data_IF_205467579955
#
_entry.id   IF_205467579955
#
_cell.length_a   1.000
_cell.length_b   1.000
_cell.length_c   1.000
_cell.angle_alpha   90.00
_cell.angle_beta   90.00
_cell.angle_gamma   90.00
#
_symmetry.space_group_name_H-M   'P 1'
#
loop_
_entity.id
_entity.type
_entity.pdbx_description
1 polymer ?
#
# COMPACT_ATOMS: atom_id res chain seq x y z
N UNK A 1 34.33 19.96 -1.03
CA UNK A 1 33.46 19.12 -1.04
C UNK A 1 33.60 18.45 0.03
N UNK A 2 34.15 17.96 1.06
CA UNK A 2 34.23 17.12 2.17
C UNK A 2 33.12 17.93 3.00
N UNK A 3 33.78 19.09 3.42
CA UNK A 3 32.38 19.81 3.91
C UNK A 3 31.05 19.73 3.66
N UNK A 4 30.76 19.85 2.57
CA UNK A 4 29.06 19.96 1.78
C UNK A 4 29.12 18.33 2.22
N UNK A 5 29.74 17.38 1.90
CA UNK A 5 29.33 16.02 2.22
C UNK A 5 28.87 15.90 3.33
N UNK A 6 29.71 16.55 3.99
CA UNK A 6 29.29 16.49 5.80
C UNK A 6 27.65 16.50 5.72
N UNK A 7 27.54 17.95 5.70
CA UNK A 7 26.39 18.60 5.81
C UNK A 7 25.22 17.81 5.40
N UNK A 8 25.14 17.46 4.42
CA UNK A 8 24.13 16.37 4.02
C UNK A 8 23.95 15.54 4.65
N UNK A 9 25.40 14.53 4.98
CA UNK A 9 25.18 13.52 5.82
C UNK A 9 24.49 13.66 6.99
N UNK A 10 24.58 14.59 7.91
CA UNK A 10 24.26 15.52 9.19
C UNK A 10 22.77 15.56 8.95
N UNK A 11 22.45 16.44 7.83
CA UNK A 11 20.91 16.47 7.20
C UNK A 11 20.45 15.12 7.44
N UNK A 12 20.56 14.21 6.59
CA UNK A 12 19.72 13.10 6.51
C UNK A 12 19.80 12.59 7.74
N UNK A 13 20.76 12.32 7.90
CA UNK A 13 20.81 11.32 10.05
C UNK A 13 19.92 12.26 10.99
N UNK A 14 20.24 13.84 10.56
CA UNK A 14 19.09 14.12 11.74
C UNK A 14 17.38 14.07 10.98
N UNK A 15 17.15 13.70 10.12
CA UNK A 15 15.54 13.72 8.88
C UNK A 15 15.42 12.69 9.50
N UNK A 16 16.50 11.04 9.77
CA UNK A 16 15.98 9.95 9.62
C UNK A 16 15.82 9.82 11.10
N UNK A 17 16.71 10.34 12.07
CA UNK A 17 16.43 10.38 13.64
C UNK A 17 15.48 11.67 14.06
N UNK A 18 14.44 11.98 13.44
CA UNK A 18 14.01 13.36 14.13
C UNK A 18 12.78 12.72 14.47
N UNK A 19 12.13 12.84 15.85
CA UNK A 19 10.75 12.17 16.54
C UNK A 19 9.43 12.65 15.62
N UNK A 20 8.87 11.61 15.58
CA UNK A 20 7.60 12.21 15.05
C UNK A 20 6.66 11.84 16.02
N UNK A 21 5.69 13.18 16.33
CA UNK A 21 4.90 13.00 17.48
C UNK A 21 3.81 11.52 17.41
N UNK A 22 3.29 11.05 18.48
CA UNK A 22 2.24 9.80 18.77
C UNK A 22 2.08 8.85 17.34
N UNK A 23 3.37 8.82 16.92
CA UNK A 23 3.53 7.87 15.69
C UNK A 23 3.07 6.27 16.70
N UNK A 24 2.98 6.10 17.63
CA UNK A 24 2.72 4.59 18.36
C UNK A 24 1.68 4.14 17.63
N UNK A 25 0.35 4.83 18.03
CA UNK A 25 -1.05 4.75 18.18
C UNK A 25 -1.51 4.84 16.05
N UNK A 26 -0.74 5.58 15.82
CA UNK A 26 -1.00 5.25 14.30
C UNK A 26 -0.11 3.98 13.36
N UNK A 27 0.62 3.86 14.02
CA UNK A 27 1.30 2.45 13.30
C UNK A 27 0.31 1.59 13.95
N UNK A 28 0.06 1.34 15.31
CA UNK A 28 -1.02 0.05 15.32
C UNK A 28 -2.47 0.15 14.77
N UNK A 29 -3.04 1.47 13.87
CA UNK A 29 -3.99 1.37 13.81
C UNK A 29 -3.85 1.31 11.84
N UNK A 30 -2.25 1.58 11.37
CA UNK A 30 -2.20 1.34 10.19
C UNK A 30 -1.65 -0.15 9.79
N UNK A 31 -1.60 -0.97 11.21
CA UNK A 31 -1.49 -2.54 11.14
C UNK A 31 -2.70 -2.59 10.48
N UNK A 32 -3.39 -2.55 10.89
CA UNK A 32 -4.91 -3.03 11.15
C UNK A 32 -5.56 -2.80 9.44
N UNK A 33 -5.62 -1.55 9.43
CA UNK A 33 -6.03 -1.41 7.94
C UNK A 33 -5.18 -1.80 6.84
N UNK A 34 -3.88 -2.01 7.17
CA UNK A 34 -3.11 -2.35 5.97
C UNK A 34 -3.45 -4.11 6.02
N UNK A 35 -3.93 -4.76 7.29
CA UNK A 35 -4.41 -6.11 6.81
C UNK A 35 -5.48 -6.33 6.33
N UNK A 36 -6.60 -5.41 6.55
CA UNK A 36 -7.64 -5.20 6.18
C UNK A 36 -7.66 -5.27 4.42
N UNK A 37 -6.92 -4.29 4.03
CA UNK A 37 -7.06 -3.98 2.83
C UNK A 37 -5.68 -5.05 1.55
N UNK A 38 -5.09 -5.59 2.77
CA UNK A 38 -4.37 -6.75 1.63
C UNK A 38 -5.14 -7.87 1.78
N UNK A 39 -6.04 -8.56 2.63
CA UNK A 39 -7.32 -9.50 2.29
C UNK A 39 -7.97 -8.93 1.48
N UNK A 40 -8.32 -7.76 1.12
CA UNK A 40 -9.34 -7.05 0.34
C UNK A 40 -8.84 -7.38 -0.67
N UNK A 41 -7.56 -6.75 -1.34
CA UNK A 41 -6.86 -6.58 -2.68
C UNK A 41 -6.57 -8.31 -2.94
N UNK A 42 -6.40 -8.85 -2.20
CA UNK A 42 -6.16 -10.71 -2.33
C UNK A 42 -7.64 -11.47 -2.15
N UNK A 43 -8.54 -10.88 -1.93
CA UNK A 43 -9.61 -11.56 -2.97
C UNK A 43 -9.74 -11.27 -4.22
N UNK A 44 -9.11 -10.93 -4.90
CA UNK A 44 -9.20 -10.53 -6.80
C UNK A 44 -7.80 -11.50 -7.16
N UNK A 45 -6.84 -11.90 -6.17
CA UNK A 45 -5.63 -13.08 -6.82
C UNK A 45 -6.34 -14.28 -6.53
N UNK A 46 -6.26 -15.72 -7.29
CA UNK A 46 -6.30 -16.60 -7.39
C UNK A 46 -5.91 -17.36 -7.72
N UNK A 47 -4.67 -17.85 -6.34
CA UNK A 47 -3.60 -18.87 -6.40
C UNK A 47 -3.86 -20.15 -6.45
N UNK A 48 -4.85 -20.68 -6.69
CA UNK A 48 -5.31 -21.99 -6.90
C UNK A 48 -5.40 -21.88 -8.75
N UNK A 49 -5.60 -21.15 -9.25
CA UNK A 49 -5.84 -20.97 -10.75
C UNK A 49 -4.70 -20.65 -11.44
N UNK A 50 -3.90 -19.80 -10.90
CA UNK A 50 -2.54 -19.31 -11.12
C UNK A 50 -1.86 -20.64 -11.29
N UNK A 51 -1.88 -22.08 -10.01
CA UNK A 51 -1.35 -23.46 -10.19
C UNK A 51 -1.90 -24.09 -11.64
N UNK A 52 -3.04 -24.09 -12.34
CA UNK A 52 -3.30 -24.61 -13.07
C UNK A 52 -3.16 -24.34 -14.62
N UNK A 53 -2.55 -22.61 -14.63
CA UNK A 53 -2.42 -22.21 -15.59
C UNK A 53 -0.87 -23.12 -16.73
N UNK A 54 -1.04 -23.17 -17.66
CA UNK A 54 -0.18 -23.95 -18.79
C UNK A 54 1.83 -23.58 -18.37
N UNK A 55 2.26 -24.56 -18.79
CA UNK A 55 4.20 -24.08 -18.87
C UNK A 55 4.34 -22.84 -19.72
N UNK A 56 3.87 -23.09 -20.94
CA UNK A 56 3.94 -22.31 -21.96
C UNK A 56 3.91 -20.59 -21.19
N UNK A 57 2.99 -20.52 -20.79
CA UNK A 57 2.70 -19.06 -20.49
C UNK A 57 4.16 -18.89 -19.18
N UNK A 58 4.07 -19.52 -18.56
CA UNK A 58 5.96 -19.60 -17.44
C UNK A 58 7.00 -18.46 -17.83
N UNK A 59 6.97 -17.33 -17.18
CA UNK A 59 8.06 -16.53 -17.42
C UNK A 59 8.48 -16.55 -15.81
N UNK A 60 9.91 -16.87 -15.42
CA UNK A 60 9.95 -16.35 -13.89
C UNK A 60 10.41 -14.98 -13.91
N UNK A 61 10.22 -14.84 -12.69
CA UNK A 61 10.67 -12.93 -12.31
C UNK A 61 10.88 -13.19 -10.96
N UNK A 62 11.61 -12.30 -10.71
CA UNK A 62 12.31 -11.85 -8.96
C UNK A 62 12.80 -13.08 -8.86
N UNK A 63 12.65 -13.70 -7.64
CA UNK A 63 13.35 -14.86 -6.98
C UNK A 63 13.27 -16.16 -7.35
N UNK A 64 11.92 -16.03 -8.65
CA UNK A 64 12.12 -17.53 -9.80
C UNK A 64 12.50 -17.63 -9.97
N UNK A 65 13.17 -16.67 -10.94
CA UNK A 65 14.43 -16.63 -11.78
C UNK A 65 15.58 -17.81 -11.13
N UNK A 66 15.98 -17.54 -10.23
CA UNK A 66 16.83 -18.47 -9.97
C UNK A 66 16.42 -20.40 -9.87
N UNK A 67 15.12 -20.07 -9.85
CA UNK A 67 14.40 -21.55 -9.54
C UNK A 67 14.25 -22.19 -10.30
N UNK A 68 15.01 -22.77 -11.39
CA UNK A 68 14.78 -23.15 -12.86
C UNK A 68 13.79 -24.11 -13.09
N UNK A 69 13.27 -24.88 -11.45
CA UNK A 69 11.75 -25.84 -12.42
C UNK A 69 10.68 -25.10 -11.57
N UNK A 70 9.45 -25.12 -12.71
CA UNK A 70 8.39 -24.64 -12.25
C UNK A 70 7.77 -25.11 -10.88
N UNK A 71 7.58 -24.65 -9.61
CA UNK A 71 7.13 -24.82 -8.74
C UNK A 71 5.59 -25.78 -8.77
N UNK A 72 5.21 -26.79 -7.75
CA UNK A 72 3.85 -27.63 -7.89
C UNK A 72 2.81 -26.56 -8.03
N UNK A 73 2.05 -27.26 -8.95
CA UNK A 73 0.84 -26.52 -8.81
C UNK A 73 -0.15 -25.91 -7.68
N UNK A 74 0.15 -26.62 -6.68
CA UNK A 74 -0.91 -26.61 -5.25
C UNK A 74 -0.17 -25.85 -4.78
N UNK A 75 1.08 -24.97 -4.99
CA UNK A 75 2.13 -24.14 -3.94
C UNK A 75 1.47 -22.53 -3.59
N UNK A 76 1.16 -22.35 -5.17
CA UNK A 76 0.54 -20.69 -5.47
C UNK A 76 -0.85 -20.93 -4.04
N UNK A 77 -1.91 -21.51 -4.39
CA UNK A 77 -3.23 -21.89 -3.31
C UNK A 77 -2.34 -22.11 -2.15
N UNK A 78 -1.75 -22.87 -1.69
CA UNK A 78 -1.09 -22.86 -0.46
C UNK A 78 -0.57 -21.73 0.36
N UNK A 79 -0.11 -21.09 -0.45
CA UNK A 79 0.85 -19.77 -0.13
C UNK A 79 -0.50 -18.37 0.14
N UNK A 80 -1.38 -18.52 -0.50
CA UNK A 80 -2.07 -17.70 -0.31
C UNK A 80 -3.54 -17.74 0.62
N UNK A 81 -3.75 -19.01 0.66
CA UNK A 81 -4.25 -19.76 2.19
C UNK A 81 -3.66 -19.09 3.73
N UNK A 82 -1.92 -19.55 3.41
CA UNK A 82 -1.02 -19.20 4.83
C UNK A 82 -0.89 -17.65 4.84
N UNK A 83 -1.11 -16.71 3.30
CA UNK A 83 -0.95 -15.22 3.81
C UNK A 83 -2.14 -14.79 4.31
N UNK A 84 -3.60 -15.31 4.16
CA UNK A 84 -4.94 -14.96 4.35
C UNK A 84 -4.64 -15.50 6.15
N UNK A 85 -4.54 -16.43 6.53
CA UNK A 85 -4.29 -16.78 7.88
C UNK A 85 -2.83 -15.96 8.64
N UNK A 86 -2.02 -15.27 8.09
CA UNK A 86 -1.00 -14.59 8.58
C UNK A 86 -1.67 -12.97 8.52
N UNK A 87 -2.34 -12.76 7.46
CA UNK A 87 -2.88 -11.44 7.58
C UNK A 87 -4.06 -11.25 8.68
N UNK A 88 -5.06 -12.41 8.96
CA UNK A 88 -5.64 -12.40 10.24
C UNK A 88 -5.01 -12.08 11.21
N UNK A 89 -3.91 -13.11 11.71
CA UNK A 89 -3.17 -12.61 12.67
C UNK A 89 -2.53 -11.54 13.18
N UNK A 90 -2.04 -10.62 11.98
CA UNK A 90 -1.88 -9.36 11.94
C UNK A 90 -2.59 -8.44 12.52
N UNK A 91 -4.26 -8.71 11.81
CA UNK A 91 -5.02 -7.68 11.91
C UNK A 91 -5.16 -7.60 13.29
N UNK A 92 -5.29 -8.82 14.01
CA UNK A 92 -5.91 -8.92 15.70
C UNK A 92 -4.51 -9.14 16.68
N UNK A 93 -3.55 -8.54 15.92
CA UNK A 93 -2.21 -8.24 16.70
C UNK A 93 -1.51 -9.15 17.73
N UNK A 94 -1.81 -10.37 16.94
CA UNK A 94 -0.82 -11.47 17.53
C UNK A 94 0.44 -12.10 16.68
N UNK A 95 1.63 -12.23 17.69
CA UNK A 95 2.92 -12.26 17.06
C UNK A 95 3.21 -11.64 15.98
N UNK A 96 3.18 -10.01 16.32
CA UNK A 96 3.27 -9.31 15.25
C UNK A 96 4.22 -9.47 14.69
N UNK A 97 5.65 -9.74 15.50
CA UNK A 97 7.01 -9.64 14.21
C UNK A 97 7.23 -10.91 13.14
N UNK A 98 7.24 -12.30 13.55
CA UNK A 98 7.02 -13.24 13.14
C UNK A 98 6.06 -13.18 12.33
N UNK A 99 4.69 -13.06 12.57
CA UNK A 99 3.40 -12.84 11.86
C UNK A 99 3.96 -11.82 10.20
N UNK A 100 4.27 -10.23 10.61
CA UNK A 100 4.95 -9.80 9.44
C UNK A 100 5.55 -10.39 8.57
N UNK A 101 6.62 -11.21 8.93
CA UNK A 101 7.66 -11.61 8.50
C UNK A 101 6.80 -12.82 7.48
N UNK A 102 6.16 -13.79 8.03
CA UNK A 102 5.28 -14.38 7.36
C UNK A 102 4.34 -14.14 5.95
N UNK A 103 3.61 -12.35 6.57
CA UNK A 103 3.31 -11.78 5.43
C UNK A 103 4.32 -11.19 4.20
N UNK A 104 5.33 -11.16 4.44
CA UNK A 104 6.18 -10.77 3.35
C UNK A 104 6.72 -11.52 2.45
N UNK A 105 7.12 -13.05 3.48
CA UNK A 105 7.44 -14.01 2.17
C UNK A 105 6.36 -15.07 1.78
N UNK A 106 5.20 -14.89 2.06
CA UNK A 106 4.25 -15.34 1.79
C UNK A 106 4.06 -14.20 0.52
N UNK A 107 3.53 -13.05 1.40
CA UNK A 107 3.06 -12.37 0.09
C UNK A 107 3.68 -12.10 -1.67
N UNK A 108 5.03 -12.07 -0.85
CA UNK A 108 6.55 -11.55 -2.30
C UNK A 108 6.77 -13.19 -3.35
N UNK A 109 6.47 -14.29 -2.62
CA UNK A 109 6.57 -15.31 -3.33
C UNK A 109 5.14 -15.31 -3.80
N UNK A 110 3.90 -15.45 -3.80
CA UNK A 110 2.47 -15.01 -4.18
C UNK A 110 2.53 -14.15 -5.62
N UNK A 111 2.98 -13.12 -5.11
CA UNK A 111 3.20 -12.05 -6.19
C UNK A 111 4.47 -12.39 -7.15
N UNK A 112 5.57 -12.82 -7.13
CA UNK A 112 6.28 -13.41 -8.19
C UNK A 112 5.93 -14.43 -8.53
N UNK A 113 5.03 -15.19 -7.96
CA UNK A 113 3.93 -16.49 -8.96
C UNK A 113 3.10 -15.73 -10.23
N UNK A 114 2.10 -15.06 -9.32
CA UNK A 114 1.26 -14.07 -10.12
C UNK A 114 1.63 -13.21 -11.30
N UNK A 115 2.95 -12.85 -11.29
CA UNK A 115 3.79 -12.17 -12.12
C UNK A 115 4.82 -12.50 -12.55
N UNK A 116 4.95 -13.85 -12.77
CA UNK A 116 5.36 -14.85 -13.93
C UNK A 116 4.42 -15.42 -14.60
N UNK A 117 2.80 -15.24 -14.41
CA UNK A 117 1.96 -15.66 -15.77
C UNK A 117 1.70 -14.28 -16.88
N UNK A 118 2.14 -12.93 -16.45
CA UNK A 118 1.75 -11.80 -16.97
C UNK A 118 2.16 -10.63 -16.94
N UNK A 119 1.63 -9.85 -17.13
CA UNK A 119 2.64 -8.61 -16.81
C UNK A 119 2.60 -8.11 -15.55
N UNK A 120 3.92 -7.60 -14.73
CA UNK A 120 4.78 -7.14 -13.96
C UNK A 120 4.05 -6.03 -13.33
N UNK A 121 3.03 -6.16 -12.35
CA UNK A 121 2.33 -4.98 -11.74
C UNK A 121 2.95 -3.99 -10.67
N UNK A 122 4.05 -3.38 -11.09
CA UNK A 122 4.60 -2.36 -10.06
C UNK A 122 4.16 -1.82 -8.58
N UNK A 123 2.63 -1.35 -8.90
CA UNK A 123 1.85 -1.26 -7.66
C UNK A 123 2.06 -1.55 -6.41
N UNK A 124 1.87 -3.12 -6.54
CA UNK A 124 1.46 -4.48 -6.19
C UNK A 124 2.81 -4.85 -4.80
N UNK A 125 4.02 -4.36 -5.16
CA UNK A 125 5.40 -4.53 -4.40
C UNK A 125 5.11 -3.57 -3.46
N UNK A 126 4.29 -2.27 -3.01
CA UNK A 126 4.42 -1.67 -1.99
C UNK A 126 3.75 -2.43 -0.91
N UNK A 127 2.51 -2.79 -1.71
CA UNK A 127 2.09 -3.81 -0.51
C UNK A 127 2.63 -5.23 0.35
N UNK A 128 3.05 -5.75 -0.56
CA UNK A 128 3.73 -7.26 -0.85
C UNK A 128 4.79 -7.12 -0.33
N UNK A 129 5.83 -6.32 -0.19
CA UNK A 129 7.03 -6.35 0.00
C UNK A 129 7.57 -5.17 0.80
N UNK A 130 7.64 -3.41 0.39
CA UNK A 130 8.38 -2.45 0.65
C UNK A 130 7.63 -2.42 1.92
N UNK A 131 6.17 -2.30 2.47
CA UNK A 131 5.35 -2.35 3.62
C UNK A 131 5.90 -2.99 4.23
N UNK A 132 5.46 -4.50 4.48
CA UNK A 132 6.19 -5.50 5.69
C UNK A 132 7.77 -5.50 5.66
N UNK A 133 8.47 -5.16 4.96
CA UNK A 133 9.92 -5.10 4.90
C UNK A 133 10.55 -4.03 6.31
N UNK A 134 9.64 -2.60 5.79
CA UNK A 134 9.83 -1.97 7.09
C UNK A 134 9.08 -1.53 7.73
N UNK A 135 7.94 -2.49 8.01
CA UNK A 135 7.39 -2.59 9.22
C UNK A 135 7.66 -3.71 10.18
N UNK A 136 9.00 -5.16 9.42
CA UNK A 136 9.11 -5.88 10.63
C UNK A 136 10.21 -4.94 11.45
N UNK A 137 10.76 -4.40 11.29
CA UNK A 137 11.73 -3.49 12.82
C UNK A 137 10.43 -2.45 13.61
N UNK A 138 9.51 -2.25 13.22
CA UNK A 138 8.55 -1.07 13.70
C UNK A 138 8.07 -1.85 14.92
N UNK A 139 7.65 -0.92 15.50
CA UNK A 139 6.68 -0.58 16.50
C UNK A 139 4.94 -0.95 16.40
N UNK A 140 4.99 -1.75 15.55
CA UNK A 140 3.13 -1.43 15.01
C UNK A 140 2.20 -1.91 15.75
N UNK A 141 3.05 -3.54 16.72
CA UNK A 141 2.60 -4.46 17.07
C UNK A 141 2.57 -3.34 18.60
N UNK A 142 3.28 -2.41 19.32
CA UNK A 142 3.00 -2.08 20.46
C UNK A 142 2.16 -1.56 20.78
N UNK A 143 0.82 -1.11 20.06
CA UNK A 143 -0.75 -0.41 20.13
C UNK A 143 -1.45 -1.39 19.75
N UNK A 144 -2.34 -1.45 20.19
CA UNK A 144 -3.95 -1.85 19.43
C UNK A 144 -3.59 -3.59 18.94
N UNK A 145 -3.31 -4.19 19.86
CA UNK A 145 -2.50 -5.81 19.65
C UNK A 145 -2.96 -6.42 20.59
N UNK A 146 -3.51 -7.65 20.25
CA UNK A 146 -3.60 -8.52 21.51
C UNK A 146 -1.91 -8.94 22.14
N UNK A 147 -0.98 -8.77 21.20
CA UNK A 147 0.40 -8.93 22.13
C UNK A 147 0.57 -7.93 23.78
N UNK A 148 0.08 -6.73 22.89
CA UNK A 148 0.13 -5.28 23.72
C UNK A 148 -0.85 -5.71 24.89
N UNK A 149 -2.22 -6.67 24.49
CA UNK A 149 -2.84 -6.96 25.51
C UNK A 149 -1.82 -7.81 26.39
N UNK A 150 -1.93 -9.32 26.22
CA UNK A 150 -1.35 -10.19 27.06
C UNK A 150 -0.02 -9.56 27.83
N UNK A 151 0.92 -8.73 26.97
CA UNK A 151 2.21 -7.92 27.70
C UNK A 151 1.78 -7.41 29.19
N UNK A 152 0.64 -6.54 28.54
CA UNK A 152 0.50 -5.79 29.88
C UNK A 152 -0.50 -6.67 30.87
N UNK A 153 -0.73 -8.16 30.98
CA UNK A 153 -1.55 -8.94 32.19
C UNK A 153 -0.63 -9.77 32.94
N UNK A 154 0.58 -9.60 31.93
CA UNK A 154 1.78 -10.40 32.20
C UNK A 154 2.36 -9.58 33.34
N UNK A 155 2.09 -8.22 33.82
CA UNK A 155 2.81 -6.98 34.29
C UNK A 155 4.01 -6.77 33.52
N UNK A 156 4.32 -6.81 32.13
CA UNK A 156 5.40 -6.30 31.45
C UNK A 156 5.33 -5.10 31.20
N UNK A 157 6.39 -4.07 31.13
CA UNK A 157 6.80 -2.68 31.03
C UNK A 157 6.42 -2.98 29.68
N UNK A 158 5.57 -1.74 28.99
CA UNK A 158 5.30 -1.66 27.60
C UNK A 158 6.80 -1.22 27.09
N UNK A 159 7.08 -2.33 26.00
CA UNK A 159 8.18 -2.24 25.31
C UNK A 159 8.78 -1.38 24.53
N UNK A 160 7.10 -0.05 24.34
CA UNK A 160 7.41 0.72 23.15
C UNK A 160 8.20 1.98 23.75
N UNK A 161 9.13 2.41 23.11
CA UNK A 161 9.83 3.78 23.27
C UNK A 161 8.77 4.65 23.33
N UNK A 162 8.98 5.93 24.10
CA UNK A 162 8.56 6.95 23.70
C UNK A 162 7.61 7.51 23.11
N UNK A 163 6.48 7.25 22.98
CA UNK A 163 5.34 8.11 21.56
C UNK A 163 6.38 8.69 20.77
N UNK A 164 7.27 9.72 21.19
CA UNK A 164 7.90 10.22 19.74
C UNK A 164 9.23 9.62 19.51
N UNK A 165 9.52 8.67 19.82
CA UNK A 165 10.56 7.58 19.17
C UNK A 165 10.83 7.62 17.57
N UNK A 166 12.16 8.13 17.34
CA UNK A 166 12.26 8.35 15.75
C UNK A 166 12.46 6.39 15.17
N UNK A 167 12.37 5.88 16.17
CA UNK A 167 12.53 4.00 16.00
C UNK A 167 11.23 3.79 15.18
N UNK A 168 10.34 4.52 15.53
CA UNK A 168 9.02 4.20 15.32
C UNK A 168 9.05 4.81 14.15
N UNK A 169 9.36 5.73 13.92
CA UNK A 169 9.25 6.66 12.21
C UNK A 169 9.93 6.25 11.31
N UNK A 170 11.23 5.96 11.46
CA UNK A 170 12.14 5.52 10.65
C UNK A 170 11.58 4.27 9.03
N UNK A 171 10.58 3.45 10.22
CA UNK A 171 9.84 2.39 9.15
C UNK A 171 8.97 3.68 7.94
N UNK A 172 8.07 4.41 8.40
CA UNK A 172 7.46 5.53 7.95
C UNK A 172 8.09 6.09 6.80
N UNK A 173 9.72 6.40 7.15
CA UNK A 173 9.96 7.46 6.48
C UNK A 173 11.17 6.53 4.98
N UNK A 174 11.33 5.36 5.23
CA UNK A 174 11.93 4.29 4.26
C UNK A 174 10.91 4.48 3.47
N UNK A 175 9.58 3.86 3.78
CA UNK A 175 8.55 4.07 2.77
C UNK A 175 8.40 5.34 2.14
N UNK A 176 8.51 6.45 2.28
CA UNK A 176 8.61 7.27 1.72
C UNK A 176 9.44 7.83 0.66
N UNK A 177 11.52 7.77 1.03
CA UNK A 177 11.88 7.39 0.34
C UNK A 177 11.79 6.25 -0.90
N UNK A 178 11.23 5.70 -0.35
CA UNK A 178 10.99 4.70 -1.70
C UNK A 178 10.03 4.88 -3.06
N UNK A 179 8.91 5.74 -2.35
CA UNK A 179 8.29 6.59 -2.76
C UNK A 179 8.85 7.33 -3.74
N UNK A 180 9.62 8.55 -2.72
CA UNK A 180 10.13 9.30 -4.00
C UNK A 180 10.97 9.08 -5.30
N UNK A 181 12.17 7.67 -4.87
CA UNK A 181 12.08 7.32 -5.66
C UNK A 181 11.60 6.41 -6.62
N UNK A 182 10.04 6.02 -6.73
CA UNK A 182 9.60 5.45 -7.88
C UNK A 182 9.18 6.44 -8.53
N UNK A 183 8.86 7.64 -7.88
CA UNK A 183 8.22 8.62 -8.26
C UNK A 183 9.57 9.09 -9.45
N UNK A 184 10.63 9.75 -8.85
CA UNK A 184 11.88 9.98 -9.99
C UNK A 184 12.30 8.80 -10.70
N UNK A 185 12.70 7.59 -10.64
CA UNK A 185 12.69 6.44 -11.58
C UNK A 185 11.62 6.72 -12.58
N UNK A 186 10.13 6.86 -12.35
CA UNK A 186 9.02 7.29 -13.80
C UNK A 186 9.25 8.19 -14.53
N UNK A 187 9.92 9.39 -14.10
CA UNK A 187 9.84 11.21 -14.43
C UNK A 187 11.06 10.42 -15.44
N UNK A 188 12.21 9.87 -15.11
CA UNK A 188 14.15 9.37 -15.44
C UNK A 188 13.20 8.49 -16.90
N UNK A 189 12.60 7.19 -16.49
CA UNK A 189 12.13 6.44 -17.63
C UNK A 189 11.70 7.43 -19.00
N UNK A 190 10.57 8.02 -18.23
CA UNK A 190 9.83 9.05 -19.53
C UNK A 190 10.98 9.93 -20.58
N UNK A 191 11.81 10.30 -19.90
CA UNK A 191 12.53 11.52 -20.40
C UNK A 191 14.08 11.05 -21.27
N UNK A 192 14.34 9.64 -20.57
CA UNK A 192 15.80 8.77 -21.17
C UNK A 192 15.06 7.84 -22.36
N UNK A 193 13.45 7.13 -22.07
CA UNK A 193 13.58 6.06 -22.57
C UNK A 193 12.48 6.13 -23.59
N UNK A 194 11.89 7.07 -23.42
CA UNK A 194 9.74 7.31 -23.64
C UNK A 194 9.86 8.63 -24.30
N UNK A 195 10.67 9.81 -24.91
CA UNK A 195 10.77 10.82 -25.74
C UNK A 195 9.69 12.13 -25.16
N UNK A 196 9.25 12.15 -23.96
CA UNK A 196 8.57 12.68 -23.39
C UNK A 196 7.96 14.39 -23.23
N UNK A 197 9.72 14.66 -23.04
CA UNK A 197 10.10 15.90 -23.22
C UNK A 197 9.74 16.72 -25.27
N UNK A 198 10.07 15.87 -26.07
CA UNK A 198 10.09 16.19 -27.64
C UNK A 198 8.87 15.64 -28.24
N UNK A 199 8.11 14.12 -27.96
CA UNK A 199 7.67 13.96 -28.69
C UNK A 199 5.79 14.85 -28.32
N UNK A 200 4.96 15.62 -29.23
CA UNK A 200 4.12 16.21 -28.84
C UNK A 200 2.68 15.15 -28.33
N UNK A 201 2.73 13.98 -29.12
CA UNK A 201 1.72 13.19 -29.26
C UNK A 201 1.60 11.84 -27.63
N UNK A 202 2.94 11.82 -26.82
CA UNK A 202 3.09 10.89 -26.18
C UNK A 202 2.25 10.82 -25.25
N UNK A 203 0.96 11.73 -24.99
CA UNK A 203 -0.12 11.49 -23.70
C UNK A 203 -1.05 11.13 -24.90
N UNK A 204 -1.53 11.67 -25.90
CA UNK A 204 -2.60 11.63 -26.80
C UNK A 204 -2.84 9.93 -27.04
N UNK A 205 -1.11 9.32 -27.46
CA UNK A 205 -1.26 8.01 -27.86
C UNK A 205 -1.41 7.36 -26.75
N UNK A 206 -0.65 7.59 -25.65
CA UNK A 206 -1.11 6.90 -24.61
C UNK A 206 -2.50 6.78 -23.84
N UNK A 207 -3.35 8.03 -23.71
CA UNK A 207 -4.60 8.03 -23.44
C UNK A 207 -5.34 6.82 -24.44
N UNK A 208 -4.98 7.26 -25.78
CA UNK A 208 -5.68 6.05 -26.92
C UNK A 208 -5.60 5.12 -26.76
N UNK A 209 -4.78 4.14 -26.60
CA UNK A 209 -3.90 3.01 -26.43
C UNK A 209 -4.94 2.45 -25.02
N UNK A 210 -4.61 3.06 -24.25
CA UNK A 210 -4.72 2.61 -22.94
C UNK A 210 -6.33 2.69 -22.59
N UNK A 211 -7.42 3.46 -23.27
CA UNK A 211 -8.93 3.06 -23.69
C UNK A 211 -9.45 2.30 -24.79
N UNK A 212 -8.29 2.28 -25.73
CA UNK A 212 -9.00 0.82 -26.88
C UNK A 212 -8.57 -0.42 -26.06
N UNK A 213 -7.15 -0.67 -25.19
CA UNK A 213 -7.16 -1.71 -24.58
C UNK A 213 -8.20 -2.02 -23.44
N UNK A 214 -8.59 -0.82 -23.05
CA UNK A 214 -9.83 -1.43 -22.06
C UNK A 214 -11.38 -1.86 -22.61
N UNK A 215 -11.41 -1.55 -24.63
CA UNK A 215 -12.85 -1.26 -24.71
C UNK A 215 -12.36 -3.14 -25.41
N UNK A 216 -11.34 -3.28 -25.82
CA UNK A 216 -10.67 -4.67 -26.14
C UNK A 216 -11.11 -6.08 -24.90
N UNK A 217 -11.04 -5.37 -23.73
CA UNK A 217 -11.12 -6.16 -22.49
C UNK A 217 -12.31 -6.10 -22.28
N UNK A 218 -13.66 -5.82 -22.90
CA UNK A 218 -14.86 -5.34 -22.27
C UNK A 218 -15.35 -4.76 -21.41
N UNK A 219 -14.28 -3.64 -21.11
CA UNK A 219 -14.34 -2.91 -19.76
C UNK A 219 -14.79 -1.02 -20.63
N UNK A 220 -15.39 -0.17 -19.74
CA UNK A 220 -16.04 0.88 -20.08
C UNK A 220 -14.53 2.06 -20.50
N UNK A 221 -14.49 2.65 -21.32
CA UNK A 221 -13.49 3.68 -21.55
C UNK A 221 -13.72 4.88 -20.86
N UNK A 222 -12.95 5.56 -20.45
CA UNK A 222 -12.76 7.26 -19.96
C UNK A 222 -13.97 8.05 -20.82
N UNK A 223 -14.70 8.27 -20.43
CA UNK A 223 -15.89 9.51 -21.31
C UNK A 223 -15.34 11.22 -21.64
N UNK A 224 -14.16 10.78 -21.12
CA UNK A 224 -13.40 12.56 -20.94
C UNK A 224 -12.38 12.28 -22.05
N UNK A 225 -12.09 11.10 -22.47
CA UNK A 225 -10.40 10.84 -22.80
C UNK A 225 -10.48 11.49 -24.34
N UNK A 226 -11.48 11.40 -25.07
CA UNK A 226 -11.58 11.47 -26.34
C UNK A 226 -11.57 13.43 -26.28
N UNK A 227 -11.90 14.38 -25.39
CA UNK A 227 -11.85 15.64 -24.77
C UNK A 227 -10.71 15.61 -24.45
N UNK A 228 -9.51 15.37 -24.12
CA UNK A 228 -8.55 15.65 -23.85
C UNK A 228 -7.11 15.23 -24.97
N UNK A 229 -7.57 14.33 -25.92
CA UNK A 229 -6.93 13.99 -26.80
C UNK A 229 -7.40 14.55 -27.94
N UNK A 230 -8.48 15.49 -28.19
CA UNK A 230 -8.61 16.34 -29.07
C UNK A 230 -7.86 17.79 -28.91
N UNK A 231 -7.58 17.77 -27.86
CA UNK A 231 -7.30 19.53 -27.65
C UNK A 231 -5.33 18.85 -27.26
N UNK A 232 -4.21 19.51 -28.10
CA UNK A 232 -3.31 19.48 -28.12
C UNK A 232 -2.55 20.07 -26.82
N UNK A 233 -3.49 21.56 -26.37
CA UNK A 233 -3.35 22.32 -25.10
C UNK A 233 -3.33 21.49 -23.95
N UNK A 234 -4.70 20.69 -24.10
CA UNK A 234 -4.77 19.85 -22.89
C UNK A 234 -3.66 18.37 -22.64
N UNK A 235 -3.15 18.13 -23.84
CA UNK A 235 -2.51 17.23 -23.86
C UNK A 235 -0.67 17.75 -22.95
N UNK A 236 -0.29 18.54 -24.04
CA UNK A 236 1.05 19.27 -23.38
C UNK A 236 0.75 19.81 -22.16
N UNK A 237 -0.37 19.99 -21.63
CA UNK A 237 -0.59 20.45 -20.45
C UNK A 237 -0.45 19.35 -18.97
N UNK A 238 -1.09 18.50 -19.56
CA UNK A 238 -0.76 16.75 -18.69
C UNK A 238 0.66 16.40 -18.62
N UNK A 239 1.25 16.31 -20.43
CA UNK A 239 2.55 15.84 -20.17
C UNK A 239 3.56 16.96 -19.27
N UNK A 240 3.68 18.40 -18.87
CA UNK A 240 4.08 18.96 -18.42
C UNK A 240 3.92 18.75 -16.81
N UNK A 241 2.53 18.73 -16.82
CA UNK A 241 2.31 18.84 -15.19
C UNK A 241 2.77 17.40 -14.47
N UNK A 242 2.10 16.41 -15.60
CA UNK A 242 2.96 14.93 -14.50
C UNK A 242 4.26 15.34 -14.38
N UNK A 243 5.29 15.42 -16.13
CA UNK A 243 6.29 15.35 -15.44
C UNK A 243 7.24 16.32 -14.29
N UNK A 244 6.49 17.41 -14.28
CA UNK A 244 7.02 18.45 -13.01
C UNK A 244 6.48 17.94 -11.93
N UNK A 245 5.44 17.12 -11.75
CA UNK A 245 4.72 16.81 -10.35
C UNK A 245 5.75 15.39 -9.83
N UNK A 246 6.36 14.50 -11.24
CA UNK A 246 7.11 13.42 -10.69
C UNK A 246 8.55 13.91 -10.07
N UNK A 247 8.86 14.61 -10.67
CA UNK A 247 10.37 15.78 -11.03
C UNK A 247 10.31 16.13 -9.40
N UNK A 248 9.57 17.02 -8.82
CA UNK A 248 9.59 17.71 -7.70
C UNK A 248 8.59 16.66 -6.14
N UNK A 249 8.73 15.67 -6.67
CA UNK A 249 8.17 15.17 -5.51
C UNK A 249 9.00 14.71 -4.54
N UNK A 250 10.45 14.55 -4.89
CA UNK A 250 11.07 14.56 -3.45
C UNK A 250 11.20 16.07 -2.61
N UNK A 251 10.06 16.48 -2.85
CA UNK A 251 9.71 18.18 -1.78
C UNK A 251 9.21 17.65 -1.11
N UNK A 252 8.34 16.24 -0.99
CA UNK A 252 7.74 15.53 0.08
C UNK A 252 8.31 15.04 1.34
N UNK A 253 9.70 15.41 0.86
CA UNK A 253 10.84 14.73 1.87
C UNK A 253 10.97 16.51 3.18
N UNK A 254 10.10 17.56 2.72
CA UNK A 254 10.58 18.82 3.57
C UNK A 254 9.20 18.84 4.16
N UNK A 255 8.64 17.83 4.90
CA UNK A 255 7.29 17.34 5.87
C UNK A 255 6.43 18.15 5.83
N UNK A 256 5.77 18.27 7.08
CA UNK A 256 4.52 19.31 7.45
C UNK A 256 3.80 19.27 6.18
N UNK A 257 3.31 20.98 6.21
CA UNK A 257 2.24 20.91 5.24
C UNK A 257 2.31 20.79 3.44
N UNK A 258 4.20 20.65 3.47
CA UNK A 258 4.29 20.41 1.81
C UNK A 258 4.07 19.00 1.30
N UNK A 259 4.81 17.86 2.75
CA UNK A 259 4.46 16.36 2.60
C UNK A 259 3.14 16.01 2.52
N UNK A 260 2.24 16.50 3.19
CA UNK A 260 0.62 16.90 2.88
C UNK A 260 0.00 16.94 1.67
N UNK A 261 0.17 18.05 1.42
CA UNK A 261 0.01 18.14 0.03
C UNK A 261 0.83 17.50 -1.26
N UNK A 262 1.87 17.28 -1.37
CA UNK A 262 2.82 16.27 -2.05
C UNK A 262 1.90 15.07 -2.39
N UNK A 263 1.42 14.63 -1.06
CA UNK A 263 1.14 13.40 -0.61
C UNK A 263 -0.52 13.23 -1.22
N UNK A 264 -1.17 14.25 -1.31
CA UNK A 264 -2.66 13.99 -1.35
C UNK A 264 -2.49 14.51 -3.16
N UNK A 265 -1.79 15.43 -3.77
CA UNK A 265 -1.39 15.58 -5.08
C UNK A 265 -1.17 13.94 -5.85
N UNK A 266 -0.51 13.59 -4.97
CA UNK A 266 -0.29 12.24 -5.35
C UNK A 266 -1.17 11.13 -5.54
N UNK A 267 -2.46 11.32 -4.38
CA UNK A 267 -3.80 10.32 -4.60
C UNK A 267 -4.69 11.22 -5.68
N UNK A 268 -4.80 12.33 -5.95
CA UNK A 268 -5.30 13.04 -6.72
C UNK A 268 -4.80 12.45 -8.70
N UNK A 269 -3.05 11.79 -8.50
CA UNK A 269 -2.79 11.93 -10.07
C UNK A 269 -3.10 10.17 -9.77
N UNK A 270 -2.84 9.40 -9.16
CA UNK A 270 -3.45 8.02 -9.48
C UNK A 270 -4.75 7.72 -9.42
N UNK A 271 -5.68 8.92 -8.94
CA UNK A 271 -7.04 8.85 -9.51
C UNK A 271 -7.36 9.02 -10.76
N UNK A 272 -6.58 10.20 -11.14
CA UNK A 272 -6.88 10.57 -12.67
C UNK A 272 -6.05 9.64 -13.43
N UNK A 273 -4.78 8.83 -12.93
CA UNK A 273 -4.78 7.70 -13.83
C UNK A 273 -5.60 6.52 -14.00
N UNK A 274 -6.37 6.04 -12.65
CA UNK A 274 -7.48 5.09 -12.86
C UNK A 274 -8.46 5.83 -14.18
N UNK A 275 -8.96 6.93 -14.10
CA UNK A 275 -10.48 6.99 -14.10
C UNK A 275 -10.20 7.69 -16.05
N UNK A 276 -8.71 8.36 -15.92
CA UNK A 276 -8.23 8.56 -17.69
C UNK A 276 -7.84 7.74 -18.34
N UNK A 277 -6.75 6.73 -17.83
CA UNK A 277 -6.38 6.03 -18.46
C UNK A 277 -6.35 4.30 -18.29
N UNK A 278 -7.26 4.27 -17.61
CA UNK A 278 -8.02 3.13 -16.98
C UNK A 278 -6.91 2.13 -16.39
N UNK A 279 -5.50 2.91 -16.00
CA UNK A 279 -4.68 1.94 -15.15
C UNK A 279 -5.36 2.62 -13.79
N UNK A 280 -4.90 1.24 -12.88
CA UNK A 280 -5.03 1.46 -11.26
C UNK A 280 -3.78 0.92 -10.60
N UNK A 281 -3.39 2.14 -9.88
CA UNK A 281 -2.28 1.70 -8.66
C UNK A 281 -3.01 1.55 -7.36
N UNK A 282 -4.33 0.90 -7.81
CA UNK A 282 -4.79 0.32 -6.26
C UNK A 282 -3.92 0.04 -5.03
N UNK A 283 -3.16 -1.30 -4.78
CA UNK A 283 -2.50 -1.19 -4.24
C UNK A 283 -1.30 0.06 -3.62
N UNK A 284 -1.08 1.01 -4.25
CA UNK A 284 -0.33 1.68 -3.97
C UNK A 284 -1.14 2.88 -2.66
N UNK A 285 -2.59 2.68 -2.54
CA UNK A 285 -3.48 3.26 -1.88
C UNK A 285 -3.11 3.35 -0.46
N UNK A 286 -2.82 2.11 0.43
CA UNK A 286 -2.23 1.87 1.38
C UNK A 286 -0.99 2.71 1.64
N UNK A 287 0.17 3.01 1.26
CA UNK A 287 1.17 3.90 1.15
C UNK A 287 0.83 5.04 2.10
N UNK A 288 -0.19 5.80 0.95
CA UNK A 288 -1.12 6.79 1.86
C UNK A 288 -1.66 6.79 3.28
N UNK A 289 -2.64 5.50 3.60
CA UNK A 289 -3.10 5.88 4.37
C UNK A 289 -1.93 5.75 5.58
N UNK A 290 -0.44 5.31 5.71
CA UNK A 290 0.62 5.61 6.37
C UNK A 290 0.78 6.87 7.04
N UNK A 291 0.14 7.70 6.19
CA UNK A 291 0.42 9.25 6.54
C UNK A 291 -0.23 10.18 7.21
N UNK A 292 -1.69 9.18 7.33
CA UNK A 292 -3.06 10.12 7.78
C UNK A 292 -2.82 9.91 9.15
N UNK A 293 -3.51 11.11 9.48
CA UNK A 293 -3.40 11.42 11.57
C UNK A 293 -4.47 10.42 11.60
N UNK A 294 -4.19 9.02 12.10
CA UNK A 294 -5.48 8.27 11.98
C UNK A 294 -6.03 8.29 13.87
N UNK A 295 -5.47 9.01 14.63
CA UNK A 295 -5.84 9.20 16.12
C UNK A 295 -7.00 10.11 16.18
N UNK A 296 -7.58 10.96 15.17
CA UNK A 296 -8.54 11.74 15.64
C UNK A 296 -9.55 10.75 14.89
N UNK A 297 -9.53 9.88 14.19
CA UNK A 297 -10.58 8.26 13.82
C UNK A 297 -10.40 7.94 15.11
N UNK A 298 -9.41 7.76 15.48
CA UNK A 298 -9.21 6.38 17.26
C UNK A 298 -10.11 6.98 18.16
N UNK A 299 -10.24 8.77 18.20
CA UNK A 299 -10.17 9.39 19.41
C UNK A 299 -12.61 9.15 19.21
N UNK A 300 -13.07 9.50 17.80
CA UNK A 300 -13.80 9.14 17.31
C UNK A 300 -14.86 7.42 18.06
N UNK A 301 -13.78 6.71 17.75
CA UNK A 301 -14.47 5.19 17.53
C UNK A 301 -13.95 4.73 18.74
N UNK A 302 -12.99 4.80 19.26
CA UNK A 302 -12.48 4.32 21.09
C UNK A 302 -13.67 4.56 21.97
N UNK A 303 -14.37 5.08 22.13
CA UNK A 303 -15.57 5.08 23.14
C UNK A 303 -16.82 3.59 22.62
N UNK A 304 -16.82 3.57 21.50
CA UNK A 304 -18.02 2.72 21.07
C UNK A 304 -17.15 1.37 20.99
N UNK A 305 -15.85 1.14 21.13
CA UNK A 305 -15.55 -0.17 21.14
C UNK A 305 -14.81 -0.43 21.96
N UNK A 306 -15.13 -0.04 23.04
CA UNK A 306 -14.74 -0.08 24.89
C UNK A 306 -14.97 -1.59 25.51
N UNK A 307 -16.83 -2.13 25.28
CA UNK A 307 -17.41 -3.41 25.17
C UNK A 307 -16.55 -4.48 24.20
N UNK A 308 -15.73 -4.38 23.42
CA UNK A 308 -14.72 -5.15 22.86
C UNK A 308 -13.53 -5.58 23.75
N UNK A 309 -12.81 -4.44 24.12
CA UNK A 309 -11.56 -4.04 24.89
C UNK A 309 -11.99 -4.83 26.69
N UNK A 310 -13.03 -4.91 27.75
CA UNK A 310 -13.40 -5.38 28.20
C UNK A 310 -14.04 -6.61 27.89
N UNK A 311 -14.46 -7.23 26.84
CA UNK A 311 -14.66 -8.51 26.15
C UNK A 311 -13.28 -9.38 26.41
N UNK A 312 -12.39 -8.85 25.81
CA UNK A 312 -10.82 -9.64 25.68
C UNK A 312 -10.52 -9.99 26.73
N UNK A 313 -10.53 -8.28 27.69
CA UNK A 313 -9.94 -8.44 28.93
C UNK A 313 -10.43 -9.77 29.69
N UNK A 314 -11.97 -9.95 30.04
CA UNK A 314 -12.37 -10.94 30.19
C UNK A 314 -11.87 -12.39 29.76
N UNK A 315 -11.71 -12.22 29.02
CA UNK A 315 -11.09 -13.96 28.30
C UNK A 315 -9.75 -14.37 28.49
N UNK A 316 -9.38 -15.52 28.95
CA UNK A 316 -8.53 -16.16 29.52
C UNK A 316 -7.40 -16.03 28.00
N UNK A 317 -5.90 -15.53 28.43
CA UNK A 317 -5.31 -15.26 27.55
C UNK A 317 -4.61 -16.92 26.73
N UNK A 318 -4.80 -17.55 27.33
CA UNK A 318 -4.39 -18.90 26.53
C UNK A 318 -6.03 -19.31 25.60
N UNK A 319 -7.02 -19.34 25.86
CA UNK A 319 -7.93 -19.26 25.24
C UNK A 319 -8.25 -18.38 23.98
N UNK A 320 -7.53 -16.95 24.53
CA UNK A 320 -7.78 -15.83 23.16
C UNK A 320 -6.78 -16.36 22.11
N UNK A 321 -5.21 -16.59 22.69
CA UNK A 321 -4.64 -17.17 21.87
C UNK A 321 -5.13 -18.03 20.94
N UNK A 322 -4.98 -19.13 21.63
CA UNK A 322 -5.78 -20.85 20.78
C UNK A 322 -6.90 -20.17 19.69
N UNK A 323 -7.48 -19.66 20.39
CA UNK A 323 -9.15 -18.91 19.65
C UNK A 323 -8.98 -18.29 18.30
N UNK A 324 -8.05 -17.26 18.52
CA UNK A 324 -7.24 -16.24 16.89
C UNK A 324 -6.65 -17.31 16.25
N UNK A 325 -5.83 -18.14 16.76
CA UNK A 325 -5.16 -19.10 15.66
C UNK A 325 -5.93 -19.98 15.28
N UNK A 326 -6.67 -20.59 15.58
CA UNK A 326 -7.54 -21.39 15.21
C UNK A 326 -8.46 -20.74 14.04
N UNK A 327 -9.08 -19.58 14.41
CA UNK A 327 -9.67 -19.20 13.43
C UNK A 327 -9.25 -18.49 12.20
N UNK A 328 -8.13 -18.07 13.03
CA UNK A 328 -6.67 -17.77 11.13
C UNK A 328 -6.72 -19.01 10.56
N UNK A 329 -6.49 -20.18 11.05
CA UNK A 329 -6.20 -21.02 9.97
C UNK A 329 -7.16 -21.71 9.83
N UNK A 330 -8.15 -21.59 10.13
CA UNK A 330 -9.89 -22.16 9.55
C UNK A 330 -9.95 -21.58 8.07
N UNK A 331 -9.92 -19.73 8.41
CA UNK A 331 -9.96 -19.05 7.95
C UNK A 331 -9.42 -19.19 6.25
N UNK A 332 -7.64 -19.14 6.64
CA UNK A 332 -6.85 -19.97 5.32
C UNK A 332 -7.09 -20.89 4.65
N UNK A 333 -7.55 -21.38 5.63
CA UNK A 333 -7.75 -23.25 4.91
C UNK A 333 -9.57 -22.85 4.33
N UNK A 334 -10.03 -22.35 4.83
CA UNK A 334 -11.29 -22.34 4.10
C UNK A 334 -11.43 -21.30 2.79
N UNK A 335 -10.45 -20.09 2.79
CA UNK A 335 -10.37 -19.71 1.80
C UNK A 335 -10.36 -20.09 -0.08
N UNK A 336 -9.57 -20.93 -0.37
CA UNK A 336 -9.40 -21.65 -1.50
C UNK A 336 -10.84 -22.38 -1.76
N UNK A 337 -11.48 -23.13 -0.56
CA UNK A 337 -12.20 -24.11 -0.92
C UNK A 337 -13.95 -23.10 -1.09
N UNK A 338 -14.12 -21.81 -0.61
CA UNK A 338 -15.39 -21.19 -0.81
C UNK A 338 -15.18 -19.82 -1.20
N UNK A 339 -15.50 -20.02 -2.37
CA UNK A 339 -15.55 -18.77 -3.59
C UNK A 339 -16.42 -17.94 -3.01
N UNK A 340 -17.31 -17.83 -1.89
CA UNK A 340 -18.35 -17.05 -1.45
C UNK A 340 -17.63 -16.09 -0.58
N UNK A 341 -16.78 -16.59 -0.08
CA UNK A 341 -16.12 -15.30 0.90
C UNK A 341 -15.61 -14.86 0.23
N UNK A 342 -14.60 -14.92 -1.20
CA UNK A 342 -13.82 -13.73 -1.93
C UNK A 342 -15.08 -13.22 -2.29
N UNK A 343 -16.00 -13.45 -2.85
CA UNK A 343 -17.31 -12.34 -3.75
C UNK A 343 -18.11 -11.68 -2.48
N UNK A 344 -17.81 -12.27 -1.36
CA UNK A 344 -18.20 -11.17 -0.34
C UNK A 344 -17.63 -9.85 0.02
N UNK A 345 -16.34 -10.11 0.29
CA UNK A 345 -14.85 -8.92 0.29
C UNK A 345 -15.19 -8.10 -1.06
N UNK A 346 -15.65 -9.09 -2.15
CA UNK A 346 -15.50 -7.86 -3.97
C UNK A 346 -17.09 -7.08 -3.68
N UNK A 347 -17.88 -7.48 -2.10
CA UNK A 347 -18.71 -7.18 -2.16
C UNK A 347 -20.10 -7.61 -3.67
N UNK A 348 -19.84 -8.36 -4.05
CA UNK A 348 -20.51 -9.07 -5.41
C UNK A 348 -20.33 -8.08 -6.14
N UNK A 349 -18.79 -7.25 -7.10
CA UNK A 349 -18.10 -6.98 -8.13
C UNK A 349 -18.70 -5.58 -7.45
N UNK A 350 -19.03 -5.03 -6.85
CA UNK A 350 -19.39 -3.89 -6.81
C UNK A 350 -18.21 -3.10 -6.63
N UNK A 351 -17.32 -3.14 -5.72
CA UNK A 351 -16.09 -2.77 -5.26
C UNK A 351 -15.04 -2.97 -6.36
N UNK A 352 -15.21 -3.06 -7.70
CA UNK A 352 -14.13 -3.21 -8.55
C UNK A 352 -13.41 -1.84 -8.13
N UNK A 353 -11.90 -1.84 -9.01
CA UNK A 353 -10.58 -1.30 -8.20
C UNK A 353 -10.99 0.11 -8.88
N UNK A 354 -11.81 0.45 -9.50
CA UNK A 354 -12.19 1.59 -9.89
C UNK A 354 -13.04 2.91 -9.30
N UNK A 355 -14.17 1.89 -8.80
CA UNK A 355 -15.29 2.75 -8.09
C UNK A 355 -14.68 3.05 -6.43
N UNK A 356 -13.43 2.39 -6.21
CA UNK A 356 -12.49 2.85 -5.06
C UNK A 356 -12.13 4.74 -5.18
N UNK A 357 -11.83 4.50 -6.40
CA UNK A 357 -11.02 6.06 -6.98
C UNK A 357 -11.86 6.83 -6.86
N UNK A 358 -13.45 6.90 -7.05
CA UNK A 358 -14.37 8.25 -6.98
C UNK A 358 -14.43 8.68 -5.11
N UNK A 359 -14.76 7.97 -4.61
CA UNK A 359 -14.91 8.53 -3.50
C UNK A 359 -13.03 9.16 -2.66
N UNK A 360 -12.29 8.66 -3.19
CA UNK A 360 -10.69 8.95 -2.86
C UNK A 360 -10.19 10.33 -3.45
N UNK A 361 -10.84 10.18 -4.74
CA UNK A 361 -10.73 11.75 -5.55
C UNK A 361 -10.89 12.85 -4.93
N UNK A 362 -12.13 13.21 -4.42
CA UNK A 362 -12.87 14.49 -3.79
C UNK A 362 -11.98 14.59 -2.06
N UNK A 363 -11.77 12.94 -1.84
CA UNK A 363 -11.29 13.19 -0.35
C UNK A 363 -9.82 13.67 -0.49
N UNK A 364 -9.54 13.23 -1.64
CA UNK A 364 -7.38 13.84 -1.71
C UNK A 364 -7.60 14.92 -2.46
N UNK A 365 -9.04 15.68 -2.87
CA UNK A 365 -8.45 17.63 -3.62
C UNK A 365 -9.12 18.10 -2.18
N UNK A 366 -9.80 17.45 -1.02
CA UNK A 366 -10.00 18.34 0.41
C UNK A 366 -9.05 18.40 0.70
N UNK A 367 -7.93 17.11 1.15
CA UNK A 367 -6.88 17.27 1.90
C UNK A 367 -5.97 17.90 1.13
N UNK A 368 -5.28 18.21 -0.05
CA UNK A 368 -4.50 18.88 -0.81
C UNK A 368 -5.07 20.12 -0.60
N UNK A 369 -6.62 20.66 -0.97
CA UNK A 369 -6.35 22.44 -0.54
C UNK A 369 -6.29 22.56 0.71
N UNK A 370 -6.83 21.66 1.91
CA UNK A 370 -6.51 22.51 3.30
C UNK A 370 -4.81 22.10 3.65
N UNK A 371 -4.24 21.71 2.79
CA UNK A 371 -2.95 21.83 3.06
C UNK A 371 -2.00 22.86 1.99
N UNK A 372 -2.26 23.23 1.54
CA UNK A 372 -1.81 24.08 0.29
C UNK A 372 -2.48 25.35 1.44
N UNK A 373 -3.59 25.48 1.27
CA UNK A 373 -3.82 26.91 2.27
C UNK A 373 -3.85 27.04 4.09
N UNK A 374 -2.65 25.97 4.34
CA UNK A 374 -2.11 25.66 6.03
C UNK A 374 -0.67 26.39 5.39
N UNK A 375 -0.18 26.47 4.16
CA UNK A 375 1.17 26.99 3.48
C UNK A 375 1.16 28.27 3.36
N UNK A 376 0.45 29.12 2.96
CA UNK A 376 -0.36 30.36 2.34
C UNK A 376 -0.86 31.08 4.46
N UNK A 377 -0.92 30.62 5.14
CA UNK A 377 -1.06 31.24 6.25
C UNK A 377 0.21 31.21 7.23
N UNK A 378 0.93 30.53 7.21
CA UNK A 378 2.14 30.78 7.46
C UNK A 378 3.31 31.70 7.18
N UNK A 379 2.97 32.49 6.01
CA UNK A 379 3.51 33.75 5.02
C UNK A 379 2.96 34.92 5.88
#
# INVERSE_FOLDING_TARGET
MVAVIRRVVQGARGWLTAPEPRIAGRMGLFRMIYAVFYLWHLSWVDGATLGLLPDAVWQPVYLLRVVPLRPPSALPGMLESCLVAALLLLLAGLWVRPVTLAVLLFGTLLEAFHNSFGKVEHGSVFLVFYLPLFMLGSGWGDTWSLDALLARRAGLAPTSPSDDSWRLALPMRGVLLILVLLFFSAVFAKNVRGDWLTAPDVVTNLLSDKNIEAVLAGLRPCPLWPFVVASPLMSASFRVGLLLFEGLFVLVLLGGQVRAAYLAAALIFHALCALLLVVTFTPILIVYALFVDWQKVVARVAPHMRWLVDFLEAVPSRVLTTGVFALAALAGWSWNLTPTLRTTLQLGGWLDWRTIWLPVLPLAVVWWLRASLGLLKRR
#
